data_IF_724215500172
#
_entry.id   IF_724215500172
#
_cell.length_a   1.000
_cell.length_b   1.000
_cell.length_c   1.000
_cell.angle_alpha   90.00
_cell.angle_beta   90.00
_cell.angle_gamma   90.00
#
_symmetry.space_group_name_H-M   'P 1'
#
loop_
_entity.id
_entity.type
_entity.pdbx_description
1 polymer ?
#
# COMPACT_ATOMS: atom_id res chain seq x y z
N UNK A 1 10.66 8.90 20.57
CA UNK A 1 10.46 8.94 21.52
C UNK A 1 9.21 8.04 21.75
N UNK A 2 9.78 7.48 23.32
CA UNK A 2 8.99 6.56 23.74
C UNK A 2 8.13 6.98 25.18
N UNK A 3 7.00 6.82 24.95
CA UNK A 3 6.07 7.03 26.80
C UNK A 3 5.78 5.98 27.57
N UNK A 4 5.83 5.86 28.46
CA UNK A 4 5.43 4.97 28.98
C UNK A 4 3.96 5.41 30.27
N UNK A 5 3.09 5.37 30.09
CA UNK A 5 1.71 5.84 31.60
C UNK A 5 1.92 7.59 30.79
N UNK A 6 1.76 8.01 30.05
CA UNK A 6 1.84 9.61 29.44
C UNK A 6 3.31 10.00 29.79
N UNK A 7 4.21 9.15 30.53
CA UNK A 7 5.75 9.85 30.85
C UNK A 7 6.75 9.39 29.39
N UNK A 8 7.04 10.80 29.10
CA UNK A 8 8.30 10.64 28.20
C UNK A 8 9.82 9.84 28.92
N UNK A 9 9.95 8.62 28.32
CA UNK A 9 10.93 7.64 29.25
C UNK A 9 12.40 7.68 28.23
N UNK A 10 11.97 7.48 27.31
CA UNK A 10 13.31 7.45 26.30
C UNK A 10 13.19 7.87 25.05
N UNK A 11 14.54 8.34 24.23
CA UNK A 11 14.47 8.65 22.96
C UNK A 11 15.28 7.32 22.17
N UNK A 12 15.43 6.96 20.79
CA UNK A 12 16.42 7.03 19.95
C UNK A 12 16.80 7.23 18.91
N UNK A 13 17.85 8.22 18.70
CA UNK A 13 18.51 8.70 17.83
C UNK A 13 19.30 7.79 16.98
N UNK A 14 19.30 8.45 15.61
CA UNK A 14 20.54 7.67 14.12
C UNK A 14 20.14 6.61 14.22
N UNK A 15 21.01 5.45 13.91
CA UNK A 15 20.46 3.80 13.26
C UNK A 15 20.31 4.33 11.58
N UNK A 16 21.22 3.05 10.79
CA UNK A 16 20.93 2.91 9.60
C UNK A 16 21.34 1.45 9.08
N UNK A 17 21.24 1.03 8.33
CA UNK A 17 21.45 -0.16 7.90
C UNK A 17 23.00 -1.36 8.67
N UNK A 18 23.41 -0.16 9.25
CA UNK A 18 25.00 -0.98 9.62
C UNK A 18 25.73 -0.78 10.80
N UNK A 19 24.72 0.47 11.32
CA UNK A 19 25.00 1.19 12.53
C UNK A 19 23.39 1.24 13.35
N UNK A 20 23.89 0.88 14.74
CA UNK A 20 22.64 0.38 15.39
C UNK A 20 21.78 1.72 16.02
N UNK A 21 20.87 2.43 16.35
CA UNK A 21 20.52 3.43 16.70
C UNK A 21 20.89 3.64 18.11
N UNK A 22 21.09 4.87 18.90
CA UNK A 22 21.88 5.27 19.75
C UNK A 22 20.36 5.51 21.25
N UNK A 23 20.10 4.70 22.09
CA UNK A 23 18.81 4.48 22.86
C UNK A 23 19.36 5.69 23.98
N UNK A 24 18.58 6.59 24.67
CA UNK A 24 18.79 7.54 25.35
C UNK A 24 17.78 7.66 26.39
N UNK A 25 17.79 6.82 27.42
CA UNK A 25 16.84 6.85 28.56
C UNK A 25 16.75 8.14 29.10
N UNK A 26 15.81 8.66 30.16
CA UNK A 26 15.12 9.76 30.39
C UNK A 26 15.64 9.44 32.24
N UNK A 27 16.53 10.49 32.75
CA UNK A 27 16.55 10.83 33.87
C UNK A 27 15.44 10.00 34.53
N UNK A 28 15.74 9.01 35.40
CA UNK A 28 15.23 7.96 36.17
C UNK A 28 14.19 6.70 35.51
N UNK A 29 14.46 7.02 34.31
CA UNK A 29 14.07 5.41 33.28
C UNK A 29 14.77 4.85 33.06
N UNK A 30 16.32 4.70 33.35
CA UNK A 30 17.18 3.92 33.15
C UNK A 30 17.36 2.12 33.17
N UNK A 31 16.91 1.89 34.18
CA UNK A 31 16.39 0.39 34.64
C UNK A 31 14.99 0.06 34.60
N UNK A 32 14.07 0.67 33.65
CA UNK A 32 12.55 0.87 33.30
C UNK A 32 12.34 -1.04 32.24
N UNK A 33 11.58 -1.57 33.52
CA UNK A 33 11.39 -2.76 33.57
C UNK A 33 9.77 -2.72 33.58
N UNK A 34 9.86 -3.87 32.13
CA UNK A 34 8.37 -3.85 31.74
C UNK A 34 7.67 -5.32 32.18
N UNK A 35 6.88 -5.01 33.00
CA UNK A 35 5.83 -6.59 33.28
C UNK A 35 5.46 -6.89 32.22
N UNK A 36 4.93 -8.36 32.13
CA UNK A 36 4.19 -8.62 30.71
C UNK A 36 2.57 -8.43 31.31
N UNK A 37 2.12 -7.99 29.96
CA UNK A 37 0.14 -7.43 30.40
C UNK A 37 -0.21 -8.66 30.57
N UNK A 38 -1.49 -8.26 31.87
CA UNK A 38 -2.13 -9.35 32.15
C UNK A 38 -3.27 -9.17 31.15
N UNK A 39 -3.43 -10.68 30.54
CA UNK A 39 -4.69 -10.22 29.23
C UNK A 39 -6.09 -10.54 29.48
N UNK A 40 -6.43 -10.89 30.51
CA UNK A 40 -7.74 -11.18 30.80
C UNK A 40 -8.20 -10.05 31.82
N UNK A 41 -7.26 -8.99 32.10
CA UNK A 41 -7.25 -7.58 32.96
C UNK A 41 -7.95 -6.83 31.61
N UNK A 42 -6.76 -6.72 30.64
CA UNK A 42 -6.87 -6.26 29.40
C UNK A 42 -8.18 -6.40 28.78
N UNK A 43 -8.33 -7.18 28.70
CA UNK A 43 -9.79 -7.82 27.96
C UNK A 43 -11.62 -7.24 28.48
N UNK A 44 -11.13 -7.75 29.80
CA UNK A 44 -12.42 -7.24 30.59
C UNK A 44 -12.47 -5.63 30.06
N UNK A 45 -11.03 -5.27 30.63
CA UNK A 45 -11.07 -3.53 30.78
C UNK A 45 -11.75 -3.02 28.89
N UNK A 46 -11.36 -3.49 27.95
CA UNK A 46 -11.88 -2.68 26.77
C UNK A 46 -12.97 -3.87 26.12
N UNK A 47 -13.24 -4.97 26.63
CA UNK A 47 -14.14 -6.01 25.41
C UNK A 47 -15.71 -4.86 25.26
N UNK A 48 -16.32 -3.81 26.01
CA UNK A 48 -17.03 -3.29 25.08
C UNK A 48 -16.64 -2.09 24.35
N UNK A 49 -15.37 -1.63 24.37
CA UNK A 49 -15.18 -0.63 23.60
C UNK A 49 -14.75 -1.53 22.12
N UNK A 50 -14.36 -2.42 22.46
CA UNK A 50 -13.73 -3.33 21.11
C UNK A 50 -15.10 -3.54 20.38
N UNK A 51 -16.13 -4.32 20.98
CA UNK A 51 -17.07 -4.42 20.97
C UNK A 51 -17.90 -3.56 20.23
N UNK A 52 -18.33 -2.21 20.27
CA UNK A 52 -18.57 -1.06 19.73
C UNK A 52 -17.46 -1.16 18.32
N UNK A 53 -16.43 -0.88 18.34
CA UNK A 53 -15.21 -0.62 17.11
C UNK A 53 -15.53 -1.68 15.88
N UNK A 54 -15.55 -2.93 16.66
CA UNK A 54 -15.55 -4.12 15.49
C UNK A 54 -17.20 -4.02 14.72
N UNK A 55 -17.85 -3.87 15.43
CA UNK A 55 -19.13 -4.16 15.28
C UNK A 55 -19.46 -2.99 13.91
N UNK A 56 -19.09 -2.10 14.31
CA UNK A 56 -19.11 -0.67 13.49
C UNK A 56 -18.25 -1.08 12.21
N UNK A 57 -16.90 -1.26 12.44
CA UNK A 57 -16.63 -2.09 11.19
C UNK A 57 -17.16 -3.00 10.66
N UNK A 58 -17.70 -3.67 10.81
CA UNK A 58 -18.10 -5.41 10.18
C UNK A 58 -19.95 -4.84 9.91
N UNK A 59 -20.36 -2.93 10.15
CA UNK A 59 -21.56 -2.74 9.72
C UNK A 59 -21.41 -2.07 8.46
N UNK A 60 -19.70 -1.24 8.75
CA UNK A 60 -19.46 -0.78 7.29
C UNK A 60 -19.07 -1.63 6.72
N UNK A 61 -18.40 -2.45 6.37
CA UNK A 61 -18.25 -3.84 5.55
C UNK A 61 -18.98 -4.09 4.78
N UNK A 62 -19.92 -4.61 5.46
CA UNK A 62 -21.57 -4.75 5.12
C UNK A 62 -22.71 -4.04 4.14
N UNK A 63 -21.89 -2.74 4.80
CA UNK A 63 -23.22 -1.59 4.08
C UNK A 63 -22.24 -1.38 2.43
N UNK A 64 -20.99 -1.27 2.54
CA UNK A 64 -20.33 -1.15 1.57
C UNK A 64 -20.57 -2.34 0.54
N UNK A 65 -20.44 -3.63 0.98
CA UNK A 65 -20.96 -5.17 0.12
C UNK A 65 -22.21 -4.99 -0.40
N UNK A 66 -23.24 -4.63 -0.01
CA UNK A 66 -24.55 -4.46 -0.09
C UNK A 66 -24.36 -3.34 -1.28
N UNK A 67 -24.03 -1.97 -1.57
CA UNK A 67 -23.84 -0.98 -1.84
C UNK A 67 -23.47 -1.76 -3.05
N UNK A 68 -22.25 -2.00 -3.43
CA UNK A 68 -21.42 -2.74 -4.88
C UNK A 68 -21.82 -3.80 -5.03
N UNK A 69 -22.34 -5.36 -4.25
CA UNK A 69 -22.90 -6.44 -4.75
C UNK A 69 -24.08 -6.39 -4.55
N UNK A 70 -25.16 -5.46 -5.56
CA UNK A 70 -26.69 -5.87 -5.66
C UNK A 70 -26.41 -6.73 -7.28
N UNK A 71 -27.15 -7.64 -6.89
CA UNK A 71 -27.00 -9.11 -7.44
C UNK A 71 -28.24 -8.83 -7.70
N UNK A 72 -28.21 -9.20 -9.43
CA UNK A 72 -28.97 -9.52 -10.94
C UNK A 72 -29.07 -10.64 -10.99
N UNK A 73 -30.35 -11.19 -11.29
CA UNK A 73 -30.60 -11.88 -12.54
C UNK A 73 -30.85 -11.61 -13.60
N UNK A 74 -29.45 -11.93 -14.60
CA UNK A 74 -30.01 -11.48 -15.77
C UNK A 74 -30.59 -12.78 -16.39
N UNK A 75 -32.07 -11.67 -16.99
CA UNK A 75 -32.81 -12.70 -17.99
C UNK A 75 -31.73 -12.50 -19.63
N UNK A 76 -31.01 -13.92 -20.10
CA UNK A 76 -30.43 -14.28 -20.90
C UNK A 76 -31.01 -14.25 -22.04
N UNK A 77 -32.34 -13.87 -22.18
CA UNK A 77 -33.37 -14.15 -23.62
C UNK A 77 -33.71 -12.90 -24.15
N UNK A 78 -32.51 -11.55 -24.16
CA UNK A 78 -32.93 -10.65 -25.32
C UNK A 78 -31.47 -10.26 -25.46
N UNK A 79 -30.53 -11.07 -26.05
CA UNK A 79 -29.15 -10.69 -26.53
C UNK A 79 -28.96 -9.33 -26.94
N UNK A 80 -30.24 -8.27 -27.73
CA UNK A 80 -29.93 -7.43 -28.51
C UNK A 80 -30.13 -6.09 -27.32
N UNK A 81 -30.32 -5.74 -26.79
CA UNK A 81 -30.92 -4.82 -25.36
C UNK A 81 -29.81 -5.02 -24.27
N UNK A 82 -29.00 -4.34 -24.23
CA UNK A 82 -28.43 -3.91 -22.67
C UNK A 82 -28.91 -2.95 -22.14
N UNK A 83 -29.88 -3.04 -21.44
CA UNK A 83 -30.42 -2.66 -20.67
C UNK A 83 -29.72 -1.72 -19.49
N UNK A 84 -28.75 -2.28 -18.87
CA UNK A 84 -27.72 -1.64 -18.44
C UNK A 84 -26.71 -0.48 -18.99
N UNK A 85 -26.18 -1.00 -19.83
CA UNK A 85 -26.00 0.33 -20.44
C UNK A 85 -26.80 1.39 -20.91
N UNK A 86 -27.99 1.18 -21.17
CA UNK A 86 -28.80 2.06 -20.89
C UNK A 86 -29.78 2.93 -19.58
N UNK A 87 -29.66 1.88 -18.79
CA UNK A 87 -29.74 2.70 -17.48
C UNK A 87 -28.55 3.54 -16.83
N UNK A 88 -27.30 3.39 -17.69
CA UNK A 88 -25.94 4.06 -16.94
C UNK A 88 -26.18 5.19 -18.00
N UNK A 89 -26.85 5.10 -19.05
CA UNK A 89 -26.56 6.48 -20.60
C UNK A 89 -28.13 7.20 -19.79
N UNK A 90 -28.41 6.88 -19.66
CA UNK A 90 -29.98 7.59 -18.75
C UNK A 90 -29.33 8.41 -17.66
N UNK A 91 -28.88 7.34 -16.63
CA UNK A 91 -28.26 8.66 -15.58
C UNK A 91 -27.56 9.37 -15.54
N UNK A 92 -26.60 9.61 -16.52
CA UNK A 92 -25.44 10.49 -16.78
C UNK A 92 -26.50 11.76 -17.92
N UNK A 93 -27.26 11.10 -18.70
CA UNK A 93 -28.20 12.36 -18.84
C UNK A 93 -29.22 13.26 -17.96
N UNK A 94 -29.78 12.24 -16.98
CA UNK A 94 -30.68 13.03 -16.16
C UNK A 94 -29.76 13.35 -15.08
N UNK A 95 -29.25 12.74 -14.62
CA UNK A 95 -28.19 12.88 -13.15
C UNK A 95 -28.97 12.41 -12.06
N UNK A 96 -30.04 11.16 -12.47
CA UNK A 96 -31.05 10.82 -11.33
C UNK A 96 -30.68 9.20 -11.60
N UNK A 97 -31.16 8.66 -10.53
CA UNK A 97 -30.41 7.19 -10.20
C UNK A 97 -31.50 6.47 -11.23
N UNK A 98 -31.05 5.60 -12.47
CA UNK A 98 -31.86 4.76 -12.89
C UNK A 98 -31.79 3.49 -13.00
N UNK A 99 -33.16 2.62 -12.69
CA UNK A 99 -33.45 1.00 -12.25
C UNK A 99 -34.04 0.56 -13.35
N UNK A 100 -33.20 -0.78 -13.65
CA UNK A 100 -34.01 -1.52 -14.48
C UNK A 100 -35.04 -2.48 -13.80
N UNK A 101 -36.32 -2.51 -13.97
CA UNK A 101 -37.74 -2.94 -13.71
C UNK A 101 -37.79 -4.25 -14.07
N UNK A 102 -38.14 -5.32 -13.84
CA UNK A 102 -39.19 -6.30 -14.46
C UNK A 102 -40.68 -5.94 -14.88
N UNK A 103 -40.98 -5.88 -16.33
CA UNK A 103 -43.01 -5.61 -16.19
C UNK A 103 -43.32 -6.64 -16.02
N UNK A 104 -43.22 -7.84 -17.24
CA UNK A 104 -43.50 -8.80 -17.31
C UNK A 104 -43.04 -10.48 -16.81
N UNK A 105 -43.54 -11.95 -17.05
CA UNK A 105 -42.44 -12.90 -17.35
C UNK A 105 -41.00 -12.74 -18.10
N UNK A 106 -41.22 -11.53 -19.32
CA UNK A 106 -39.85 -11.87 -20.34
C UNK A 106 -39.93 -9.94 -20.79
N UNK A 107 -40.14 -8.88 -20.28
CA UNK A 107 -40.11 -8.05 -20.43
C UNK A 107 -39.80 -7.12 -18.83
N UNK A 108 -38.61 -6.38 -19.73
CA UNK A 108 -37.92 -5.58 -19.18
C UNK A 108 -37.64 -3.53 -19.49
N UNK A 109 -38.13 -3.01 -18.54
CA UNK A 109 -38.24 -1.58 -18.46
C UNK A 109 -36.97 -0.17 -17.76
N UNK A 110 -36.25 0.33 -17.82
CA UNK A 110 -35.67 1.28 -17.37
C UNK A 110 -36.27 2.45 -17.15
N UNK A 111 -35.97 2.62 -15.94
CA UNK A 111 -37.31 4.27 -15.03
C UNK A 111 -36.03 4.62 -13.82
N UNK A 112 -36.52 6.44 -13.87
CA UNK A 112 -36.10 6.16 -12.38
C UNK A 112 -36.21 5.78 -11.10
N UNK A 113 -35.15 5.52 -10.25
CA UNK A 113 -35.34 4.77 -8.87
C UNK A 113 -37.14 5.31 -8.09
N UNK A 114 -36.93 6.56 -8.42
CA UNK A 114 -37.83 6.77 -7.50
C UNK A 114 -39.41 6.58 -8.13
N UNK A 115 -39.56 6.65 -9.29
CA UNK A 115 -40.94 6.15 -10.27
C UNK A 115 -40.71 4.45 -9.89
N UNK A 116 -39.99 4.31 -9.45
CA UNK A 116 -40.05 2.40 -9.78
C UNK A 116 -40.52 2.11 -8.34
N UNK A 117 -39.84 2.91 -7.46
CA UNK A 117 -40.16 2.81 -5.59
C UNK A 117 -42.20 3.52 -5.34
N UNK A 118 -42.62 4.62 -6.16
CA UNK A 118 -43.54 5.08 -6.51
C UNK A 118 -44.77 3.80 -7.04
N UNK A 119 -44.21 3.40 -7.97
CA UNK A 119 -44.73 2.13 -8.73
C UNK A 119 -44.48 0.60 -7.95
N UNK A 120 -44.03 1.04 -7.00
CA UNK A 120 -44.00 -0.69 -6.13
C UNK A 120 -43.06 -1.93 -6.99
N UNK A 121 -42.58 -1.61 -7.77
CA UNK A 121 -41.89 -2.16 -8.38
C UNK A 121 -40.27 -2.34 -8.07
N UNK A 122 -40.00 -3.54 -7.72
CA UNK A 122 -38.54 -4.04 -7.45
C UNK A 122 -37.90 -3.54 -8.18
N UNK A 123 -36.72 -2.92 -7.89
CA UNK A 123 -35.22 -2.98 -9.31
C UNK A 123 -34.96 -4.13 -9.42
N UNK A 124 -34.45 -4.21 -10.13
CA UNK A 124 -33.54 -5.69 -11.00
C UNK A 124 -32.02 -5.07 -10.77
N UNK A 125 -31.27 -5.46 -9.70
CA UNK A 125 -29.98 -5.41 -8.95
C UNK A 125 -29.13 -5.59 -9.47
N UNK A 126 -28.23 -4.87 -10.04
CA UNK A 126 -26.63 -5.47 -10.55
C UNK A 126 -25.52 -5.08 -9.87
N UNK A 127 -24.37 -6.07 -10.09
CA UNK A 127 -23.12 -6.21 -9.36
C UNK A 127 -22.59 -4.62 -9.83
N UNK A 128 -22.16 -3.71 -9.04
CA UNK A 128 -21.21 -2.48 -9.66
C UNK A 128 -19.96 -2.71 -10.09
N UNK A 129 -19.61 -4.04 -9.90
CA UNK A 129 -18.05 -4.50 -9.21
C UNK A 129 -18.00 -5.99 -9.99
N UNK A 130 -17.14 -6.28 -10.68
CA UNK A 130 -16.77 -7.64 -11.29
C UNK A 130 -16.22 -8.44 -9.90
N UNK A 131 -15.11 -7.90 -9.00
CA UNK A 131 -15.10 -8.66 -7.51
C UNK A 131 -14.92 -7.72 -6.61
N UNK A 132 -14.84 -8.44 -5.82
CA UNK A 132 -14.05 -7.76 -4.45
C UNK A 132 -12.89 -8.73 -3.94
N UNK A 133 -11.94 -7.85 -3.21
CA UNK A 133 -10.52 -8.06 -2.74
C UNK A 133 -10.29 -7.51 -1.26
N UNK A 134 -10.00 -8.61 -0.50
CA UNK A 134 -9.28 -8.58 0.78
C UNK A 134 -7.80 -8.27 0.46
N UNK A 135 -6.93 -7.35 0.45
CA UNK A 135 -5.69 -6.80 0.48
C UNK A 135 -4.85 -7.74 1.68
N UNK A 136 -3.84 -8.46 1.34
CA UNK A 136 -3.51 -9.05 2.36
C UNK A 136 -1.97 -8.86 2.21
N UNK A 137 -1.34 -8.21 3.13
CA UNK A 137 0.20 -7.75 2.83
C UNK A 137 1.16 -8.48 4.31
N UNK A 138 0.85 -9.31 4.61
CA UNK A 138 1.37 -9.87 6.05
C UNK A 138 1.53 -9.09 7.15
N UNK A 139 0.70 -7.55 7.06
CA UNK A 139 1.20 -6.55 8.00
C UNK A 139 -0.24 -7.20 9.35
N UNK A 140 -0.08 -6.72 10.60
CA UNK A 140 -1.11 -6.74 11.65
C UNK A 140 -2.15 -6.16 11.11
N UNK A 141 -2.71 -4.82 10.69
CA UNK A 141 -3.41 -4.14 10.25
C UNK A 141 -4.38 -4.96 8.81
N UNK A 142 -4.12 -5.61 7.76
CA UNK A 142 -4.13 -6.40 6.81
C UNK A 142 -4.84 -7.74 7.48
N UNK A 143 -4.43 -7.90 8.63
CA UNK A 143 -4.93 -9.27 9.09
C UNK A 143 -6.13 -9.27 9.57
N UNK A 144 -6.05 -8.15 10.19
CA UNK A 144 -7.42 -7.22 11.14
C UNK A 144 -8.71 -7.31 9.73
N UNK A 145 -8.18 -6.42 8.75
CA UNK A 145 -9.40 -6.92 7.98
C UNK A 145 -9.25 -7.31 7.23
N UNK A 146 -8.99 -8.40 7.21
CA UNK A 146 -9.25 -10.26 6.53
C UNK A 146 -9.82 -10.86 7.41
N UNK A 147 -9.94 -10.55 9.00
CA UNK A 147 -10.44 -11.12 9.68
C UNK A 147 -12.20 -10.65 9.76
N UNK A 148 -12.14 -9.64 9.87
CA UNK A 148 -13.21 -8.61 9.50
C UNK A 148 -14.59 -9.18 8.34
N UNK A 149 -13.67 -8.97 7.26
CA UNK A 149 -14.23 -9.33 5.49
C UNK A 149 -15.01 -10.46 5.58
N UNK A 150 -14.28 -11.59 6.28
CA UNK A 150 -14.28 -13.21 6.19
C UNK A 150 -15.57 -13.49 7.11
N UNK A 151 -15.67 -12.55 8.23
CA UNK A 151 -16.68 -12.44 8.84
C UNK A 151 -17.72 -12.11 8.20
N UNK A 152 -17.90 -11.03 7.64
CA UNK A 152 -18.97 -10.53 7.42
C UNK A 152 -19.67 -10.91 5.78
N UNK A 153 -18.41 -10.77 4.94
CA UNK A 153 -18.74 -11.29 3.45
C UNK A 153 -18.85 -12.77 3.21
N UNK A 154 -19.37 -13.22 2.54
CA UNK A 154 -19.74 -14.76 1.80
C UNK A 154 -18.35 -14.98 1.23
N UNK A 155 -17.43 -15.74 1.92
CA UNK A 155 -16.07 -16.63 1.25
C UNK A 155 -16.17 -16.28 -0.26
N UNK A 156 -16.94 -17.31 -0.79
CA UNK A 156 -17.51 -17.45 -2.23
C UNK A 156 -17.33 -16.02 -2.74
N UNK A 157 -17.26 -14.75 -2.25
CA UNK A 157 -17.75 -13.35 -2.80
C UNK A 157 -16.93 -12.56 -3.58
N UNK A 158 -15.20 -13.13 -2.32
CA UNK A 158 -14.12 -12.08 -2.48
C UNK A 158 -13.30 -13.09 -2.64
N UNK A 159 -11.95 -12.19 -3.10
CA UNK A 159 -10.83 -13.09 -3.07
C UNK A 159 -10.02 -12.43 -1.98
N UNK A 160 -8.65 -12.87 -1.57
CA UNK A 160 -7.97 -12.50 -0.89
C UNK A 160 -6.73 -12.61 -1.68
N UNK A 161 -5.78 -11.59 -1.51
CA UNK A 161 -4.89 -11.43 -2.67
C UNK A 161 -3.58 -10.91 -2.12
N UNK A 162 -2.44 -11.53 -1.96
CA UNK A 162 -1.02 -10.93 -1.54
C UNK A 162 -0.19 -10.91 -2.88
N UNK A 163 0.42 -9.99 -2.12
CA UNK A 163 1.32 -9.08 -3.36
C UNK A 163 2.86 -8.96 -3.13
N UNK A 164 3.00 -10.33 -3.48
CA UNK A 164 4.65 -10.61 -3.38
C UNK A 164 5.37 -9.69 -4.78
N UNK A 165 5.91 -9.09 -3.44
CA UNK A 165 7.28 -8.11 -4.76
C UNK A 165 9.08 -8.35 -5.09
N UNK A 166 8.79 -9.18 -4.12
CA UNK A 166 10.62 -9.58 -4.31
C UNK A 166 11.04 -9.01 -2.82
N UNK A 167 10.80 -8.03 -2.06
CA UNK A 167 11.04 -7.58 -1.17
C UNK A 167 10.51 -8.21 0.12
N UNK A 168 9.92 -8.78 0.15
CA UNK A 168 9.24 -9.36 1.29
C UNK A 168 10.08 -10.15 2.45
N UNK A 169 9.94 -9.57 3.95
CA UNK A 169 10.93 -10.54 4.82
C UNK A 169 10.32 -11.78 5.41
N UNK A 170 11.42 -12.96 5.34
CA UNK A 170 10.59 -14.27 5.26
C UNK A 170 9.48 -14.50 6.42
N UNK A 171 9.99 -14.02 7.60
CA UNK A 171 8.53 -13.82 8.32
C UNK A 171 6.70 -13.73 7.74
N UNK A 172 7.18 -13.01 7.07
CA UNK A 172 5.64 -12.49 5.79
C UNK A 172 5.49 -13.68 4.77
N UNK A 173 6.70 -14.16 3.99
CA UNK A 173 6.13 -15.25 3.60
C UNK A 173 5.39 -16.72 4.45
N UNK A 174 6.36 -16.63 5.62
CA UNK A 174 5.85 -17.99 5.94
C UNK A 174 4.82 -17.51 6.97
N UNK A 175 4.34 -16.22 7.37
CA UNK A 175 2.63 -16.07 7.77
C UNK A 175 2.10 -16.22 6.54
N UNK A 176 2.07 -15.86 5.03
CA UNK A 176 1.22 -16.03 4.09
C UNK A 176 0.60 -17.48 4.29
N UNK A 177 1.81 -18.46 4.05
CA UNK A 177 1.31 -19.81 3.84
C UNK A 177 0.38 -20.29 5.27
N UNK A 178 0.82 -19.72 6.51
CA UNK A 178 -0.11 -20.24 7.86
C UNK A 178 -0.86 -19.47 7.73
N UNK A 179 -1.62 -18.48 7.03
CA UNK A 179 -2.56 -17.75 7.37
C UNK A 179 -3.59 -18.09 6.06
N UNK A 180 -3.15 -18.74 5.08
CA UNK A 180 -4.07 -19.16 3.80
C UNK A 180 -4.57 -20.66 4.24
N UNK A 181 -3.46 -21.58 4.74
CA UNK A 181 -3.63 -23.01 5.64
C UNK A 181 -4.99 -22.62 6.46
N UNK A 182 -4.81 -21.84 7.42
CA UNK A 182 -6.15 -21.45 8.52
C UNK A 182 -7.05 -21.01 8.27
N UNK A 183 -7.21 -20.24 7.00
CA UNK A 183 -8.38 -19.66 6.69
C UNK A 183 -9.03 -20.64 5.20
N UNK A 184 -8.36 -21.12 4.48
CA UNK A 184 -9.24 -22.33 3.76
C UNK A 184 -9.24 -23.59 4.83
N UNK A 185 -9.13 -24.15 5.76
CA UNK A 185 -9.44 -24.92 6.61
C UNK A 185 -10.84 -24.33 7.32
N UNK A 186 -10.94 -23.59 8.04
CA UNK A 186 -12.15 -22.87 8.26
C UNK A 186 -13.17 -21.86 7.40
N UNK A 187 -12.76 -21.47 6.21
CA UNK A 187 -13.61 -21.58 4.89
C UNK A 187 -13.35 -22.31 3.59
N UNK A 188 -13.99 -23.21 3.26
CA UNK A 188 -13.44 -24.11 2.14
C UNK A 188 -13.70 -23.75 1.18
N UNK A 189 -14.42 -22.13 0.85
CA UNK A 189 -14.77 -21.52 -0.02
C UNK A 189 -13.54 -20.27 -0.66
N UNK A 190 -13.29 -19.82 1.00
CA UNK A 190 -12.53 -18.83 0.30
C UNK A 190 -11.08 -19.19 -0.52
N UNK A 191 -10.63 -17.69 -1.42
CA UNK A 191 -9.68 -18.35 -2.48
C UNK A 191 -8.44 -17.25 -2.21
N UNK A 192 -7.53 -17.69 -1.99
CA UNK A 192 -6.23 -17.03 -2.37
C UNK A 192 -5.15 -16.98 -3.21
N UNK A 193 -4.95 -15.63 -3.71
CA UNK A 193 -4.02 -15.23 -5.10
C UNK A 193 -2.68 -14.51 -4.64
N UNK A 194 -1.95 -15.01 -5.04
CA UNK A 194 -0.69 -14.22 -5.39
C UNK A 194 -0.32 -13.43 -6.49
N UNK A 195 -0.23 -11.92 -6.26
CA UNK A 195 0.15 -11.15 -7.36
C UNK A 195 1.36 -10.50 -7.68
N UNK A 196 2.22 -11.44 -8.37
CA UNK A 196 3.86 -11.45 -8.61
C UNK A 196 4.35 -10.74 -9.91
N UNK A 197 5.19 -10.42 -9.98
CA UNK A 197 5.75 -9.66 -11.35
C UNK A 197 7.15 -11.23 -11.68
N UNK A 198 6.62 -11.37 -13.08
CA UNK A 198 7.37 -12.22 -14.17
C UNK A 198 9.29 -12.31 -13.57
N UNK A 199 9.43 -11.51 -13.83
CA UNK A 199 10.57 -11.46 -13.66
C UNK A 199 11.06 -10.83 -11.94
N UNK A 200 12.61 -11.04 -11.43
CA UNK A 200 13.08 -10.86 -10.32
C UNK A 200 12.97 -9.03 -10.10
N UNK A 201 12.96 -8.94 -8.43
CA UNK A 201 13.30 -7.27 -8.22
C UNK A 201 14.23 -7.37 -8.70
N UNK A 202 15.50 -7.65 -8.23
CA UNK A 202 17.03 -7.50 -8.50
C UNK A 202 17.13 -7.04 -10.45
N UNK A 203 16.41 -8.12 -11.79
CA UNK A 203 16.51 -7.44 -12.70
C UNK A 203 16.00 -5.87 -12.80
N UNK A 204 15.05 -5.34 -12.59
CA UNK A 204 14.43 -4.10 -12.60
C UNK A 204 15.52 -3.02 -11.90
N UNK A 205 16.46 -3.38 -10.63
CA UNK A 205 17.15 -2.52 -10.25
C UNK A 205 18.67 -2.35 -11.27
N UNK A 206 18.71 -3.38 -12.24
CA UNK A 206 19.73 -3.44 -12.96
C UNK A 206 19.48 -2.73 -14.18
N UNK A 207 18.40 -2.69 -14.52
CA UNK A 207 17.53 -1.71 -15.87
C UNK A 207 17.31 -0.25 -15.41
N UNK A 208 16.76 0.11 -14.17
CA UNK A 208 16.04 1.32 -13.69
C UNK A 208 16.79 1.76 -13.42
N UNK A 209 17.48 0.91 -12.05
CA UNK A 209 18.55 1.60 -11.12
C UNK A 209 17.50 1.56 -9.66
N UNK A 210 18.32 1.94 -8.85
CA UNK A 210 17.79 2.32 -7.50
C UNK A 210 16.69 2.73 -7.17
N UNK A 211 15.50 2.89 -6.59
CA UNK A 211 14.06 3.16 -6.27
C UNK A 211 14.84 4.05 -5.47
N UNK A 212 13.93 5.61 -5.25
CA UNK A 212 14.36 6.40 -4.43
C UNK A 212 13.01 6.84 -3.66
N UNK A 213 13.34 7.79 -3.19
CA UNK A 213 11.95 8.46 -2.21
C UNK A 213 11.01 9.10 -2.92
N UNK A 214 11.56 9.88 -4.33
CA UNK A 214 10.61 10.22 -5.21
C UNK A 214 10.72 9.32 -6.76
N UNK A 215 11.69 8.63 -6.55
CA UNK A 215 11.09 7.72 -8.03
C UNK A 215 10.97 6.48 -7.33
N UNK A 216 9.74 6.01 -7.43
CA UNK A 216 9.47 5.01 -6.20
C UNK A 216 8.73 3.69 -7.68
N UNK A 217 9.45 3.18 -8.49
CA UNK A 217 8.42 2.64 -9.63
C UNK A 217 8.71 1.04 -9.28
N UNK A 218 9.40 0.40 -7.79
CA UNK A 218 9.25 -0.31 -7.26
C UNK A 218 7.72 -0.79 -7.02
N UNK A 219 7.25 0.27 -6.54
CA UNK A 219 5.79 0.11 -5.97
C UNK A 219 4.86 0.14 -7.25
N UNK A 220 4.94 0.57 -8.59
CA UNK A 220 4.22 0.47 -9.54
C UNK A 220 4.34 -1.22 -10.51
N UNK A 221 6.06 -1.16 -10.50
CA UNK A 221 5.90 -1.97 -11.16
C UNK A 221 5.91 -3.74 -10.70
N UNK A 222 6.38 -3.48 -9.06
CA UNK A 222 6.24 -5.26 -8.56
C UNK A 222 4.55 -5.30 -7.88
N UNK A 223 4.33 -4.24 -7.07
CA UNK A 223 2.91 -4.26 -6.68
C UNK A 223 1.47 -4.12 -7.54
N UNK A 224 1.70 -3.03 -8.38
CA UNK A 224 0.21 -2.30 -8.78
C UNK A 224 0.21 -3.15 -10.04
N UNK A 225 1.15 -3.27 -11.28
CA UNK A 225 1.23 -4.07 -12.35
C UNK A 225 0.81 -5.40 -12.17
N UNK A 226 1.49 -5.99 -11.27
CA UNK A 226 1.09 -7.73 -11.02
C UNK A 226 -0.76 -7.36 -10.26
N UNK A 227 -0.85 -7.16 -9.70
CA UNK A 227 -2.57 -6.78 -9.15
C UNK A 227 -3.60 -6.43 -10.14
N UNK A 228 -3.09 -5.79 -10.83
CA UNK A 228 -4.09 -5.30 -12.51
C UNK A 228 -4.27 -6.47 -13.67
N UNK A 229 -2.87 -7.15 -13.39
CA UNK A 229 -3.22 -8.81 -14.85
C UNK A 229 -3.97 -9.61 -13.41
N UNK A 230 -3.74 -9.63 -12.73
CA UNK A 230 -3.90 -10.91 -11.62
C UNK A 230 -5.62 -10.96 -11.56
N UNK A 231 -5.79 -9.51 -11.61
CA UNK A 231 -7.25 -9.34 -10.98
C UNK A 231 -8.06 -9.52 -12.79
N UNK A 232 -7.16 -9.04 -13.89
CA UNK A 232 -8.12 -9.19 -15.46
C UNK A 232 -7.99 -10.88 -15.40
N UNK A 233 -7.19 -11.73 -15.04
CA UNK A 233 -7.08 -13.34 -15.16
C UNK A 233 -7.81 -14.30 -14.15
N UNK A 234 -8.34 -13.49 -12.82
CA UNK A 234 -9.30 -14.09 -12.07
C UNK A 234 -10.77 -13.92 -12.64
N UNK A 235 -10.68 -12.69 -12.97
CA UNK A 235 -12.33 -12.10 -13.52
C UNK A 235 -12.55 -12.92 -15.40
N UNK A 236 -11.50 -13.39 -15.89
CA UNK A 236 -11.75 -13.92 -17.29
C UNK A 236 -12.15 -12.82 -17.88
N UNK A 237 -11.74 -11.12 -17.79
CA UNK A 237 -12.38 -10.16 -18.58
C UNK A 237 -11.36 -10.03 -19.49
N UNK A 238 -11.52 -9.31 -20.75
CA UNK A 238 -10.84 -8.38 -21.40
C UNK A 238 -9.90 -7.50 -21.44
N UNK A 239 -10.90 -6.63 -20.85
CA UNK A 239 -10.73 -5.47 -20.00
C UNK A 239 -10.19 -5.40 -18.67
N UNK A 240 -9.49 -3.94 -18.20
CA UNK A 240 -9.86 -4.02 -16.50
C UNK A 240 -10.69 -4.30 -15.74
N UNK A 241 -11.13 -5.36 -14.54
CA UNK A 241 -11.99 -4.94 -13.56
C UNK A 241 -12.58 -4.16 -13.05
N UNK A 242 -13.97 -3.80 -12.77
CA UNK A 242 -13.94 -2.80 -11.59
C UNK A 242 -14.53 -3.80 -10.38
N UNK A 243 -13.40 -3.28 -9.40
CA UNK A 243 -13.24 -3.89 -8.00
C UNK A 243 -13.56 -3.15 -6.56
N UNK A 244 -13.48 -3.61 -5.69
CA UNK A 244 -13.67 -2.90 -4.08
C UNK A 244 -12.71 -3.68 -3.33
N UNK A 245 -11.28 -2.70 -2.94
CA UNK A 245 -10.09 -3.61 -2.84
C UNK A 245 -10.62 -2.96 -1.11
N UNK A 246 -11.05 -3.96 -0.35
CA UNK A 246 -10.32 -3.98 1.41
C UNK A 246 -8.90 -3.82 1.60
N UNK A 247 -8.59 -2.57 2.47
CA UNK A 247 -7.19 -2.16 2.66
C UNK A 247 -7.32 -1.87 4.22
N UNK A 248 -6.31 -2.39 4.71
CA UNK A 248 -5.65 -1.90 6.42
C UNK A 248 -5.15 -0.80 6.41
N UNK A 249 -5.26 0.07 6.09
CA UNK A 249 -4.83 1.65 5.75
C UNK A 249 -5.51 2.41 7.15
N UNK A 250 -4.93 2.95 7.90
CA UNK A 250 -5.39 3.93 9.08
C UNK A 250 -4.71 5.29 8.95
N UNK A 251 -5.60 6.27 9.67
CA UNK A 251 -5.10 7.39 9.81
C UNK A 251 -4.60 7.65 10.31
N UNK A 252 -4.01 7.18 11.58
CA UNK A 252 -2.99 7.49 12.17
C UNK A 252 -1.05 7.17 11.99
N UNK A 253 -1.56 6.64 10.92
CA UNK A 253 0.27 6.25 10.03
C UNK A 253 0.85 7.44 9.68
N UNK A 254 0.31 8.46 9.26
CA UNK A 254 0.62 9.20 8.68
C UNK A 254 -0.39 10.95 8.18
N UNK A 255 0.27 11.98 8.16
CA UNK A 255 -0.31 13.33 7.79
C UNK A 255 -1.29 12.61 6.30
N UNK A 256 -0.98 12.22 5.65
CA UNK A 256 -0.86 11.81 4.10
C UNK A 256 -2.35 10.69 3.87
N UNK A 257 -2.51 10.26 5.51
CA UNK A 257 -3.54 9.12 5.35
C UNK A 257 -4.58 9.42 6.06
N UNK A 258 -3.90 9.97 7.47
CA UNK A 258 -5.52 11.20 8.20
C UNK A 258 -6.27 11.61 6.96
N UNK A 259 -6.03 12.40 6.03
CA UNK A 259 -6.79 13.06 5.36
C UNK A 259 -7.93 12.20 3.85
N UNK A 260 -7.59 10.80 3.96
CA UNK A 260 -8.21 9.59 3.26
C UNK A 260 -9.68 9.72 3.76
N UNK A 261 -10.69 9.73 2.94
CA UNK A 261 -11.80 9.34 3.53
C UNK A 261 -11.65 7.51 3.13
N UNK A 262 -12.80 6.71 4.03
CA UNK A 262 -12.69 5.29 4.13
C UNK A 262 -13.12 4.79 2.87
N UNK A 263 -13.84 5.38 2.03
CA UNK A 263 -14.15 5.03 0.99
C UNK A 263 -13.65 6.02 -0.19
N UNK A 264 -12.67 5.84 -1.14
CA UNK A 264 -11.87 5.81 -2.38
C UNK A 264 -11.83 5.37 -3.48
N UNK A 265 -11.73 6.37 -3.96
CA UNK A 265 -10.60 5.82 -5.36
C UNK A 265 -9.48 5.65 -5.72
N UNK A 266 -8.90 4.60 -6.06
CA UNK A 266 -7.48 4.00 -6.02
C UNK A 266 -7.14 5.10 -6.86
N UNK A 267 -5.86 5.40 -6.51
CA UNK A 267 -4.51 6.71 -6.89
C UNK A 267 -4.04 5.79 -8.15
N UNK A 268 -4.21 4.78 -8.40
CA UNK A 268 -3.22 4.22 -9.52
C UNK A 268 -4.05 3.08 -10.71
N UNK A 269 -4.82 3.18 -10.61
CA UNK A 269 -6.62 1.99 -11.07
C UNK A 269 -7.75 3.05 -10.73
N UNK A 270 -8.21 3.55 -11.70
CA UNK A 270 -9.21 4.55 -11.66
C UNK A 270 -10.76 3.10 -11.98
N UNK A 271 -10.80 1.79 -12.29
CA UNK A 271 -11.65 0.96 -11.65
C UNK A 271 -11.72 0.10 -10.70
N UNK A 272 -10.56 0.42 -9.52
CA UNK A 272 -10.78 0.57 -8.48
C UNK A 272 -11.01 1.19 -7.38
N UNK A 273 -12.54 0.85 -6.04
CA UNK A 273 -12.44 1.78 -5.43
C UNK A 273 -11.73 1.11 -4.06
N UNK A 274 -11.19 1.58 -3.28
CA UNK A 274 -10.31 1.42 -2.01
C UNK A 274 -11.17 1.59 -0.88
N UNK A 275 -11.01 0.75 0.10
CA UNK A 275 -12.10 0.65 1.18
C UNK A 275 -11.35 0.25 2.61
N UNK A 276 -11.64 1.47 3.44
CA UNK A 276 -10.58 0.97 4.76
C UNK A 276 -11.39 0.85 5.79
N UNK A 277 -11.66 -0.30 6.00
CA UNK A 277 -12.45 -0.70 7.49
C UNK A 277 -12.18 0.16 8.40
N UNK A 278 -10.84 0.28 9.02
CA UNK A 278 -10.09 0.27 9.86
C UNK A 278 -9.21 1.36 10.13
N UNK A 279 -10.04 2.60 9.27
CA UNK A 279 -8.92 3.58 8.68
C UNK A 279 -8.71 4.65 10.07
N UNK A 280 -10.08 4.65 10.99
CA UNK A 280 -9.64 5.70 12.54
C UNK A 280 -9.42 4.47 13.33
N UNK A 281 -9.04 3.86 13.86
CA UNK A 281 -8.16 2.54 14.44
C UNK A 281 -6.94 3.01 14.68
N UNK A 282 -6.66 3.15 16.13
CA UNK A 282 -5.05 3.11 16.47
C UNK A 282 -4.75 1.88 16.40
N UNK A 283 -3.11 2.02 16.68
CA UNK A 283 -2.24 0.80 16.77
C UNK A 283 -2.90 -0.02 18.38
N UNK A 284 -3.19 0.43 18.70
CA UNK A 284 -3.45 -0.01 19.93
C UNK A 284 -4.43 -1.48 19.69
N UNK A 285 -5.80 -0.63 19.38
CA UNK A 285 -6.91 -1.26 18.72
C UNK A 285 -6.96 -2.53 18.30
N UNK A 286 -6.18 -2.49 16.96
CA UNK A 286 -5.19 -3.31 16.22
C UNK A 286 -4.47 -4.59 17.19
N UNK A 287 -4.13 -4.28 17.74
CA UNK A 287 -3.07 -5.38 18.43
C UNK A 287 -4.42 -6.23 19.70
N UNK A 288 -5.60 -5.05 20.40
CA UNK A 288 -6.22 -5.92 21.16
C UNK A 288 -7.18 -6.37 20.31
N UNK A 289 -7.64 -6.34 18.85
CA UNK A 289 -8.32 -7.29 18.18
C UNK A 289 -7.57 -8.35 17.99
N UNK A 290 -6.23 -8.36 17.34
CA UNK A 290 -5.57 -9.21 17.27
C UNK A 290 -5.52 -10.62 18.49
N UNK A 291 -5.25 -9.93 19.75
CA UNK A 291 -5.03 -11.02 20.40
C UNK A 291 -6.52 -11.12 20.99
N UNK A 292 -7.30 -10.62 21.48
CA UNK A 292 -8.87 -10.84 21.40
C UNK A 292 -9.15 -12.11 20.50
N UNK A 293 -9.10 -11.74 19.20
CA UNK A 293 -9.17 -13.05 18.25
C UNK A 293 -8.64 -13.76 18.28
N UNK A 294 -7.09 -13.97 18.58
CA UNK A 294 -6.18 -14.98 19.24
C UNK A 294 -5.65 -15.09 17.19
N UNK A 295 -5.42 -13.91 16.84
CA UNK A 295 -5.37 -13.75 15.07
C UNK A 295 -3.53 -14.11 15.10
N UNK A 296 -3.13 -14.74 13.64
CA UNK A 296 -1.93 -14.76 13.73
C UNK A 296 -1.22 -13.49 13.93
N UNK A 297 0.40 -13.44 14.06
CA UNK A 297 1.17 -11.95 13.96
C UNK A 297 2.47 -12.21 13.37
N UNK A 298 2.68 -11.47 12.45
CA UNK A 298 3.95 -11.40 12.10
C UNK A 298 5.01 -11.29 13.00
N UNK A 299 5.92 -12.90 13.19
CA UNK A 299 7.27 -12.65 13.78
C UNK A 299 8.00 -11.26 13.84
N UNK A 300 8.06 -10.69 12.73
CA UNK A 300 8.93 -9.04 12.87
C UNK A 300 8.32 -8.26 13.43
N UNK A 301 7.08 -8.43 14.56
CA UNK A 301 6.95 -7.27 15.22
C UNK A 301 7.27 -8.05 16.60
N UNK A 302 7.31 -9.20 17.02
CA UNK A 302 8.02 -9.31 18.02
C UNK A 302 9.36 -9.06 18.28
N UNK A 303 10.27 -9.08 17.17
CA UNK A 303 11.74 -8.73 17.17
C UNK A 303 11.79 -7.31 17.00
N UNK A 304 10.60 -6.46 17.04
CA UNK A 304 10.80 -5.14 17.45
C UNK A 304 10.52 -4.01 16.09
N UNK A 305 10.49 -4.74 14.59
CA UNK A 305 9.41 -3.86 14.25
C UNK A 305 8.41 -3.29 13.97
N UNK A 306 8.24 -1.95 14.19
CA UNK A 306 6.94 -1.44 14.35
C UNK A 306 6.13 -1.51 13.37
N UNK A 307 6.87 -1.76 12.24
CA UNK A 307 5.57 -2.12 10.21
C UNK A 307 6.47 -2.72 9.93
N UNK A 308 6.11 -4.14 9.60
CA UNK A 308 6.29 -4.61 8.41
C UNK A 308 6.12 -4.50 6.67
N UNK A 309 7.09 -4.48 6.16
CA UNK A 309 7.04 -4.25 4.71
C UNK A 309 8.42 -4.88 3.79
N UNK A 310 8.56 -4.07 3.26
CA UNK A 310 9.94 -3.75 1.89
C UNK A 310 11.06 -4.49 3.18
N UNK A 311 11.92 -5.34 3.15
CA UNK A 311 13.47 -5.40 3.52
C UNK A 311 14.07 -4.44 3.31
N UNK A 312 14.05 -3.34 2.48
CA UNK A 312 14.90 -2.42 2.03
C UNK A 312 13.72 -1.95 0.85
N UNK A 313 13.56 -0.34 1.62
CA UNK A 313 12.84 0.27 0.96
C UNK A 313 13.15 2.00 1.15
N UNK A 314 12.80 3.09 0.15
CA UNK A 314 13.71 4.01 0.67
C UNK A 314 12.96 4.79 2.21
N UNK A 315 11.51 4.59 2.32
CA UNK A 315 10.75 4.99 3.10
C UNK A 315 10.77 5.01 4.08
N UNK A 316 11.76 3.91 4.93
CA UNK A 316 12.17 3.15 5.60
C UNK A 316 12.42 3.66 7.10
N UNK A 317 12.49 3.78 8.06
CA UNK A 317 12.86 4.49 9.66
C UNK A 317 14.25 3.90 9.95
N UNK A 318 14.91 4.44 10.35
CA UNK A 318 16.18 4.20 10.61
C UNK A 318 16.91 2.72 11.40
N UNK A 319 15.47 2.76 12.82
CA UNK A 319 15.26 1.39 13.25
C UNK A 319 14.71 0.41 12.73
N UNK A 320 13.88 0.89 11.21
CA UNK A 320 13.68 -0.48 10.71
C UNK A 320 14.58 -1.04 10.11
N UNK A 321 15.65 -0.15 9.27
CA UNK A 321 17.02 -0.80 8.55
C UNK A 321 17.57 -1.29 9.51
N UNK A 322 18.15 -0.55 10.28
CA UNK A 322 19.12 -1.96 11.39
C UNK A 322 18.08 -2.74 12.10
N UNK A 323 17.38 -2.85 12.32
CA UNK A 323 16.60 -4.50 12.14
C UNK A 323 16.53 -5.07 11.24
N UNK A 324 16.30 -4.73 9.69
CA UNK A 324 16.50 -5.94 8.67
C UNK A 324 18.11 -6.24 8.51
N UNK A 325 19.16 -5.38 8.75
CA UNK A 325 20.17 -5.58 8.89
C UNK A 325 20.85 -6.24 9.91
N UNK A 326 20.35 -6.59 11.24
CA UNK A 326 20.81 -7.71 11.71
C UNK A 326 19.70 -8.75 11.79
N UNK A 327 18.60 -9.03 11.76
CA UNK A 327 17.52 -9.58 11.53
C UNK A 327 17.80 -10.50 10.46
N UNK A 328 17.79 -9.83 9.19
CA UNK A 328 17.82 -10.62 7.91
C UNK A 328 18.82 -10.12 6.82
N UNK A 329 20.02 -10.20 7.37
CA UNK A 329 21.11 -9.80 6.48
C UNK A 329 21.41 -10.60 5.52
N UNK A 330 21.03 -11.88 5.28
CA UNK A 330 21.53 -12.31 3.76
C UNK A 330 20.19 -12.25 2.92
N UNK A 331 19.23 -11.67 3.26
CA UNK A 331 17.82 -10.90 2.57
C UNK A 331 18.22 -9.64 1.74
N UNK A 332 18.65 -8.77 2.86
CA UNK A 332 19.14 -7.28 2.22
C UNK A 332 20.39 -7.48 1.62
N UNK A 333 21.15 -8.57 1.76
CA UNK A 333 22.89 -8.32 1.21
C UNK A 333 22.34 -7.75 0.01
N UNK A 334 21.94 -8.68 -0.92
CA UNK A 334 22.12 -8.62 -2.24
C UNK A 334 21.51 -7.09 -2.89
N UNK A 335 20.11 -6.45 -2.89
CA UNK A 335 20.02 -5.04 -2.66
C UNK A 335 20.96 -4.08 -2.09
N UNK A 336 21.64 -4.49 -1.01
CA UNK A 336 23.00 -3.12 -0.35
C UNK A 336 23.88 -3.71 -1.65
N UNK A 337 24.61 -4.84 -2.51
CA UNK A 337 25.12 -4.82 -3.38
C UNK A 337 25.47 -3.84 -4.87
N UNK A 338 23.93 -4.39 -4.83
CA UNK A 338 23.56 -3.43 -5.94
C UNK A 338 23.59 -1.72 -5.65
N UNK A 339 23.25 -1.40 -4.29
CA UNK A 339 23.14 0.00 -4.33
C UNK A 339 24.98 0.21 -4.55
N UNK A 340 25.43 -0.12 -3.94
CA UNK A 340 27.38 0.11 -3.97
C UNK A 340 27.94 -0.12 -5.17
N UNK A 341 27.22 -1.14 -6.17
CA UNK A 341 27.36 -1.38 -7.74
C UNK A 341 27.30 0.13 -8.39
N UNK A 342 26.19 0.18 -8.56
CA UNK A 342 25.27 1.67 -8.71
C UNK A 342 26.38 2.92 -8.59
N UNK A 343 26.49 2.73 -7.32
CA UNK A 343 27.49 4.14 -6.88
C UNK A 343 28.74 4.20 -6.92
N UNK A 344 29.41 2.68 -7.40
CA UNK A 344 30.66 2.62 -8.08
C UNK A 344 30.82 3.12 -9.42
N UNK A 345 29.84 2.64 -10.18
CA UNK A 345 29.19 2.85 -11.84
C UNK A 345 29.19 4.55 -11.53
N UNK A 346 28.42 5.38 -10.42
CA UNK A 346 28.66 6.76 -10.84
C UNK A 346 29.50 7.59 -10.44
N UNK A 347 30.87 6.39 -9.82
CA UNK A 347 31.87 7.14 -9.58
C UNK A 347 32.11 8.24 -7.62
N UNK A 348 31.20 7.63 -7.48
CA UNK A 348 30.78 8.38 -5.96
C UNK A 348 32.17 7.99 -4.93
N UNK A 349 32.31 9.06 -4.32
CA UNK A 349 33.22 8.34 -3.44
C UNK A 349 32.64 8.62 -1.84
N UNK A 350 33.63 7.77 -1.36
CA UNK A 350 32.99 7.63 0.31
C UNK A 350 31.64 6.86 0.13
N UNK A 351 31.64 5.49 -0.40
CA UNK A 351 30.67 4.79 -0.78
C UNK A 351 29.40 4.54 0.28
N UNK A 352 30.89 3.95 1.61
CA UNK A 352 30.18 3.68 3.03
C UNK A 352 29.59 4.39 3.73
N UNK A 353 29.91 5.63 3.62
CA UNK A 353 29.15 6.78 4.35
C UNK A 353 28.09 7.06 3.69
N UNK A 354 28.22 7.26 2.30
CA UNK A 354 26.59 7.84 1.33
C UNK A 354 25.36 6.79 1.65
N UNK A 355 25.92 5.06 1.69
CA UNK A 355 25.21 4.46 2.08
C UNK A 355 24.47 4.33 3.34
N UNK A 356 25.63 4.49 4.54
CA UNK A 356 25.04 5.04 6.14
C UNK A 356 24.15 6.11 6.11
N UNK A 357 24.14 7.44 5.42
CA UNK A 357 23.68 8.30 5.77
C UNK A 357 22.43 8.64 4.92
N UNK A 358 22.00 7.43 3.98
CA UNK A 358 20.74 6.97 3.49
C UNK A 358 20.76 7.52 2.46
N UNK A 359 21.96 8.85 1.58
CA UNK A 359 21.78 9.42 0.94
C UNK A 359 21.28 8.62 -1.00
N UNK A 360 21.68 7.19 -0.56
CA UNK A 360 20.76 6.60 -1.89
C UNK A 360 19.37 6.85 -1.90
N UNK A 361 18.97 6.85 -1.00
CA UNK A 361 17.37 6.92 -0.78
C UNK A 361 16.59 8.09 -1.42
N UNK A 362 17.50 9.18 -1.33
CA UNK A 362 17.27 10.59 -1.59
C UNK A 362 17.65 11.19 -3.13
N UNK A 363 17.88 10.37 -4.24
CA UNK A 363 17.96 10.86 -5.54
C UNK A 363 17.08 11.19 -6.21
N UNK A 364 16.53 12.49 -5.88
CA UNK A 364 15.61 13.07 -7.04
C UNK A 364 16.39 14.53 -7.08
N UNK A 365 15.99 15.07 -8.13
CA UNK A 365 16.90 16.51 -8.42
C UNK A 365 17.42 17.11 -7.85
N UNK A 366 18.43 16.80 -7.49
CA UNK A 366 19.98 17.21 -7.11
C UNK A 366 19.92 17.50 -5.90
N UNK A 367 18.66 17.37 -5.03
CA UNK A 367 18.64 18.16 -3.73
C UNK A 367 19.49 17.41 -2.35
N UNK A 368 19.98 16.39 -2.25
CA UNK A 368 20.47 15.38 -1.57
C UNK A 368 21.65 14.92 -2.05
N UNK A 369 22.23 15.28 -3.45
CA UNK A 369 23.47 14.33 -3.84
C UNK A 369 24.67 14.74 -3.10
N UNK A 370 24.58 16.28 -2.90
CA UNK A 370 25.89 17.09 -1.78
C UNK A 370 25.07 16.98 -0.40
N UNK A 371 25.88 16.71 0.85
CA UNK A 371 25.53 17.26 2.30
C UNK A 371 26.75 18.85 2.63
N UNK A 372 27.71 18.85 1.62
CA UNK A 372 27.87 20.09 1.65
C UNK A 372 27.26 21.12 1.02
N UNK A 373 27.14 21.98 2.00
CA UNK A 373 25.80 23.01 1.40
C UNK A 373 26.17 24.19 0.29
N UNK A 374 26.94 23.95 -0.56
CA UNK A 374 27.40 24.73 -1.75
C UNK A 374 26.68 24.86 -3.25
N UNK A 375 25.12 24.29 -2.61
CA UNK A 375 24.89 24.02 -4.55
C UNK A 375 23.28 25.29 -3.58
N UNK A 376 22.42 25.52 -4.38
CA UNK A 376 21.58 26.87 -4.07
C UNK A 376 20.62 25.98 -5.52
N UNK A 377 19.21 25.79 -4.83
CA UNK A 377 18.39 25.85 -6.31
C UNK A 377 17.17 26.47 -5.85
N UNK A 378 16.98 26.92 -7.21
CA UNK A 378 15.86 27.95 -7.31
C UNK A 378 14.83 27.52 -8.60
N UNK A 379 13.51 27.36 -8.26
CA UNK A 379 13.02 26.74 -9.04
C UNK A 379 11.79 28.05 -9.48
N UNK A 380 11.99 28.29 -10.96
CA UNK A 380 11.50 29.39 -11.85
C UNK A 380 10.86 28.50 -12.54
N UNK A 381 9.27 28.48 -12.66
CA UNK A 381 8.90 28.14 -13.75
C UNK A 381 9.11 28.97 -15.40
N UNK A 382 9.03 28.39 -16.27
CA UNK A 382 9.32 27.25 -16.48
C UNK A 382 11.06 26.68 -16.24
N UNK A 383 12.26 27.81 -15.94
CA UNK A 383 12.98 26.97 -15.33
C UNK A 383 13.45 26.61 -14.13
N UNK A 384 14.72 26.01 -14.21
CA UNK A 384 15.10 24.93 -12.84
C UNK A 384 16.56 25.24 -13.11
N UNK A 385 17.06 26.49 -11.94
CA UNK A 385 18.43 26.93 -11.47
C UNK A 385 19.25 26.35 -10.19
N UNK A 386 19.98 25.67 -10.49
CA UNK A 386 20.87 24.66 -9.40
C UNK A 386 22.79 25.58 -9.87
N UNK A 387 23.01 26.40 -8.51
CA UNK A 387 24.22 26.86 -8.53
C UNK A 387 25.04 26.37 -7.68
N UNK A 388 26.07 25.72 -8.07
CA UNK A 388 27.54 24.94 -7.32
C UNK A 388 28.26 25.74 -7.26
N UNK A 389 29.04 25.85 -6.52
CA UNK A 389 29.98 26.57 -5.76
C UNK A 389 31.26 25.77 -6.03
N UNK A 390 31.15 24.78 -5.89
CA UNK A 390 32.81 23.96 -6.34
C UNK A 390 32.21 22.18 -7.22
N UNK A 391 31.40 22.46 -8.43
CA UNK A 391 31.44 20.84 -9.09
C UNK A 391 32.45 20.17 -9.05
N UNK A 392 32.51 19.13 -8.27
CA UNK A 392 33.77 17.86 -8.02
C UNK A 392 33.27 17.19 -9.44
N UNK A 393 32.04 17.08 -10.02
CA UNK A 393 32.35 16.15 -11.21
C UNK A 393 31.67 16.84 -12.68
N UNK A 394 32.14 16.42 -13.91
CA UNK A 394 31.51 16.96 -14.96
C UNK A 394 30.13 17.41 -15.50
N UNK A 395 29.44 18.47 -15.15
CA UNK A 395 27.81 17.83 -15.71
C UNK A 395 27.35 17.01 -16.82
N UNK A 396 27.92 17.35 -17.65
CA UNK A 396 27.95 16.26 -19.25
C UNK A 396 28.04 14.59 -18.60
N UNK A 397 28.59 14.48 -18.01
CA UNK A 397 28.66 12.76 -17.36
C UNK A 397 27.45 12.51 -16.91
N UNK A 398 27.09 13.34 -16.25
CA UNK A 398 25.00 13.10 -15.81
C UNK A 398 24.20 12.91 -16.67
N UNK A 399 24.16 13.52 -17.92
CA UNK A 399 23.32 13.71 -18.45
C UNK A 399 23.26 12.86 -19.99
N UNK A 400 24.30 12.30 -19.97
CA UNK A 400 24.21 11.06 -20.70
C UNK A 400 22.80 10.01 -20.19
N UNK A 401 22.50 10.02 -19.20
CA UNK A 401 21.49 9.37 -18.76
C UNK A 401 19.46 9.75 -19.76
N UNK A 402 20.34 10.66 -20.56
CA UNK A 402 18.90 11.74 -21.31
C UNK A 402 19.22 11.15 -22.43
N UNK A 403 20.01 10.42 -23.06
CA UNK A 403 20.72 10.16 -24.36
C UNK A 403 21.11 10.61 -24.73
N UNK A 404 21.23 11.05 -26.50
CA UNK A 404 22.07 11.26 -27.12
C UNK A 404 21.72 12.90 -26.90
N UNK A 405 23.34 13.54 -26.96
CA UNK A 405 22.76 15.26 -26.92
C UNK A 405 23.45 15.86 -27.35
N UNK A 406 23.38 17.41 -27.91
CA UNK A 406 24.55 18.00 -28.29
C UNK A 406 24.84 19.10 -27.50
N UNK A 407 26.15 19.64 -27.18
CA UNK A 407 26.46 20.38 -25.89
C UNK A 407 27.40 21.98 -26.72
N UNK A 408 26.77 23.18 -26.74
CA UNK A 408 27.48 24.01 -26.88
C UNK A 408 28.17 24.94 -25.51
N UNK A 409 29.06 25.22 -25.60
CA UNK A 409 29.92 25.52 -24.41
C UNK A 409 30.28 27.26 -24.77
N UNK A 410 29.49 28.21 -24.56
CA UNK A 410 30.27 29.72 -24.42
C UNK A 410 30.35 30.60 -22.54
N UNK A 411 31.50 30.64 -22.69
CA UNK A 411 32.74 30.65 -20.56
C UNK A 411 31.69 29.73 -20.24
N UNK A 412 30.84 30.11 -18.88
CA UNK A 412 30.59 29.68 -18.24
C UNK A 412 29.50 28.99 -18.50
N UNK A 413 28.61 29.50 -19.17
CA UNK A 413 27.23 28.87 -19.83
C UNK A 413 27.23 27.34 -20.66
N UNK A 414 26.63 26.13 -20.17
CA UNK A 414 26.31 25.00 -21.35
C UNK A 414 24.69 25.11 -22.06
N UNK A 415 25.08 24.82 -22.76
CA UNK A 415 23.34 24.42 -23.84
C UNK A 415 23.40 23.44 -23.76
N UNK A 416 22.45 22.93 -23.78
CA UNK A 416 22.79 21.28 -23.90
C UNK A 416 20.95 21.23 -25.02
N UNK A 417 20.82 20.38 -26.22
CA UNK A 417 19.66 20.18 -27.09
C UNK A 417 20.02 18.67 -27.47
N UNK A 418 18.47 17.88 -26.23
CA UNK A 418 18.45 16.88 -26.36
C UNK A 418 18.01 16.19 -28.02
N UNK A 419 18.59 15.12 -28.50
CA UNK A 419 17.99 14.93 -29.62
C UNK A 419 16.95 13.54 -29.92
#
# INVERSE_FOLDING_TARGET
RYFFKGQFVLEVKGGNIFDAPTVIPQEGFENLTLSPVNMEKLRERNEDTMFIIEHEAMDFINQTYRRYKNVRKVAKENPDIDFQSLAAHLEKKTKQEHVVVKEDCDSFDVMPLSKAEELGKAPILTSKVDIFVSSFSGGKDSQVVLDLVSRVIPTEDFVVVYSNTGYELPPSLKLYDDIREFYEEKYPNIHFYVAQNHQHILHYWDEIGTPSRIHRWCCSIMKSAPLSRLLKEITNKGKQPNAVLFDGVRAEESASRSSRSRVGKNVKHNNIVNVSPILDWNATEIYLYILLNKLHVNEAYRKGLSRVGCVICPYSSSWSEDLCGQLYPQTLKPFVSKIRESLEHAKISGIDNYIKTGRWKMRAGGRYLHSDSNVSFMSLSPEFRAVMSNPKENLLTWLTVLGNYSCERDGNKITINLK
#
